data_IF_971238552715
#
_entry.id   IF_971238552715
#
_cell.length_a   1.000
_cell.length_b   1.000
_cell.length_c   1.000
_cell.angle_alpha   90.00
_cell.angle_beta   90.00
_cell.angle_gamma   90.00
#
_symmetry.space_group_name_H-M   'P 1'
#
loop_
_entity.id
_entity.type
_entity.pdbx_description
1 polymer ?
#
# COMPACT_ATOMS: atom_id res chain seq x y z
N UNK A 1 -12.03 26.38 -8.87
CA UNK A 1 -11.16 25.22 -7.71
C UNK A 1 -11.10 23.85 -8.65
N UNK A 2 -10.17 23.10 -9.11
CA UNK A 2 -9.46 21.85 -9.66
C UNK A 2 -10.51 20.43 -9.34
N UNK A 3 -11.45 20.77 -8.36
CA UNK A 3 -12.15 20.02 -7.86
C UNK A 3 -11.81 19.40 -5.92
N UNK A 4 -12.29 18.42 -5.39
CA UNK A 4 -12.24 17.85 -4.54
C UNK A 4 -12.02 16.57 -4.45
N UNK A 5 -11.10 16.11 -3.45
CA UNK A 5 -10.20 14.81 -3.33
C UNK A 5 -10.30 14.49 -1.90
N UNK A 6 -10.65 13.54 -1.73
CA UNK A 6 -10.95 12.68 -0.54
C UNK A 6 -10.70 11.70 -0.20
N UNK A 7 -10.27 11.52 0.69
CA UNK A 7 -10.21 9.65 1.59
C UNK A 7 -10.34 9.89 2.54
N UNK A 8 -10.84 8.27 3.44
CA UNK A 8 -10.22 8.10 4.48
C UNK A 8 -8.55 7.29 4.38
N UNK A 9 -8.34 7.16 5.07
CA UNK A 9 -6.37 6.98 5.84
C UNK A 9 -6.35 6.05 6.52
N UNK A 10 -5.50 5.18 6.61
CA UNK A 10 -4.74 3.94 8.02
C UNK A 10 -3.68 3.74 7.84
N UNK A 11 -3.29 4.80 6.64
CA UNK A 11 -1.96 4.68 6.84
C UNK A 11 -0.98 4.85 8.09
N UNK A 12 -1.50 5.73 9.01
CA UNK A 12 -0.85 5.97 10.40
C UNK A 12 -1.67 4.46 12.01
N UNK A 13 -2.75 4.58 11.56
CA UNK A 13 -3.33 3.77 12.05
C UNK A 13 -5.03 3.35 11.78
N UNK A 14 -5.44 2.23 12.20
CA UNK A 14 -6.88 2.23 12.40
C UNK A 14 -7.38 2.39 13.93
N UNK A 15 -8.38 2.60 13.63
CA UNK A 15 -8.97 2.93 15.15
C UNK A 15 -10.93 3.50 14.94
N UNK A 16 -11.12 4.33 14.88
CA UNK A 16 -12.66 4.53 14.25
C UNK A 16 -13.13 4.63 13.33
N UNK A 17 -14.01 3.29 12.84
CA UNK A 17 -14.27 3.63 11.35
C UNK A 17 -15.13 4.57 10.62
N UNK A 18 -14.87 5.04 9.53
CA UNK A 18 -15.40 6.24 8.77
C UNK A 18 -15.71 6.02 7.40
N UNK A 19 -16.67 6.54 6.60
CA UNK A 19 -16.93 6.54 5.70
C UNK A 19 -16.99 7.99 4.58
N UNK A 20 -16.78 8.21 3.42
CA UNK A 20 -17.08 9.93 3.31
C UNK A 20 -17.70 9.69 1.43
N UNK A 21 -18.65 9.92 1.85
CA UNK A 21 -19.65 10.31 0.35
C UNK A 21 -19.71 12.05 -0.34
N UNK A 22 -19.10 11.51 -1.51
CA UNK A 22 -18.63 12.87 -2.40
C UNK A 22 -19.68 12.77 -3.20
N UNK A 23 -20.56 14.13 -3.86
CA UNK A 23 -21.60 14.24 -4.32
C UNK A 23 -21.19 15.59 -5.25
N UNK A 24 -21.08 15.38 -6.78
CA UNK A 24 -20.87 16.39 -7.74
C UNK A 24 -21.24 15.82 -9.13
N UNK A 25 -20.60 16.14 -9.59
CA UNK A 25 -20.51 15.01 -11.10
C UNK A 25 -20.80 13.61 -10.86
N UNK A 26 -20.35 13.18 -9.93
CA UNK A 26 -20.51 11.65 -9.70
C UNK A 26 -21.34 11.67 -8.08
N UNK A 27 -21.71 10.42 -7.30
CA UNK A 27 -22.36 10.31 -6.18
C UNK A 27 -21.30 9.15 -6.04
N UNK A 28 -20.37 9.09 -5.31
CA UNK A 28 -19.24 7.92 -4.88
C UNK A 28 -19.47 8.17 -3.43
N UNK A 29 -18.95 6.57 -2.74
CA UNK A 29 -18.92 6.92 -1.59
C UNK A 29 -17.45 5.47 -1.63
N UNK A 30 -17.00 6.03 -0.33
CA UNK A 30 -15.93 5.35 -0.07
C UNK A 30 -15.13 4.88 1.13
N UNK A 31 -14.27 4.00 1.70
CA UNK A 31 -14.10 3.96 3.15
C UNK A 31 -15.07 3.39 4.22
N UNK A 32 -16.34 2.90 3.36
CA UNK A 32 -17.41 2.27 4.56
C UNK A 32 -16.55 0.57 5.08
N UNK A 33 -16.64 0.50 6.00
CA UNK A 33 -16.15 -0.87 6.55
C UNK A 33 -17.46 -1.50 7.01
N UNK A 34 -17.37 -2.43 6.87
CA UNK A 34 -18.72 -3.97 7.47
C UNK A 34 -18.50 -4.24 8.40
N UNK A 35 -19.88 -4.54 8.80
CA UNK A 35 -20.42 -4.88 10.25
C UNK A 35 -19.36 -5.78 10.53
N UNK A 36 -19.11 -5.58 12.26
CA UNK A 36 -18.11 -6.35 12.62
C UNK A 36 -16.49 -6.18 11.94
N UNK A 37 -16.25 -5.31 10.90
CA UNK A 37 -15.57 -5.40 10.20
C UNK A 37 -13.91 -4.74 11.34
N UNK A 38 -14.30 -3.93 12.30
CA UNK A 38 -13.61 -3.68 12.70
C UNK A 38 -12.96 -4.17 13.79
N UNK A 39 -13.65 -5.23 14.98
CA UNK A 39 -13.38 -5.80 15.32
C UNK A 39 -12.41 -7.13 14.96
N UNK A 40 -13.00 -7.71 13.19
CA UNK A 40 -11.84 -8.39 12.57
C UNK A 40 -10.91 -7.56 12.13
N UNK A 41 -10.60 -5.95 12.17
CA UNK A 41 -8.93 -6.33 11.77
C UNK A 41 -8.38 -6.06 13.30
N UNK A 42 -8.59 -5.87 14.46
CA UNK A 42 -8.26 -6.00 15.31
C UNK A 42 -7.85 -7.40 15.67
N UNK A 43 -8.73 -8.53 15.58
CA UNK A 43 -8.23 -9.78 15.75
C UNK A 43 -7.59 -10.66 14.55
N UNK A 44 -7.45 -9.81 13.75
CA UNK A 44 -6.44 -10.66 12.45
C UNK A 44 -5.34 -10.05 13.04
N UNK A 45 -5.15 -8.81 13.17
CA UNK A 45 -3.60 -8.00 13.74
C UNK A 45 -3.03 -8.84 14.90
N UNK A 46 -3.84 -8.78 15.80
CA UNK A 46 -3.28 -9.52 16.78
C UNK A 46 -2.98 -10.99 16.63
N UNK A 47 -3.63 -11.74 15.85
CA UNK A 47 -3.11 -13.43 15.34
C UNK A 47 -1.92 -13.17 14.60
N UNK A 48 -1.46 -11.97 14.00
CA UNK A 48 -0.58 -11.79 12.73
C UNK A 48 0.76 -11.94 13.71
N UNK A 49 1.25 -12.71 14.05
CA UNK A 49 2.85 -12.71 14.74
C UNK A 49 3.18 -11.64 15.11
N UNK A 50 4.32 -10.76 14.52
CA UNK A 50 4.92 -9.50 14.59
C UNK A 50 4.03 -8.78 15.01
N UNK A 51 3.15 -8.56 14.43
CA UNK A 51 2.25 -7.30 14.27
C UNK A 51 1.37 -7.37 15.51
N UNK A 52 1.22 -8.39 16.00
CA UNK A 52 0.38 -8.41 17.32
C UNK A 52 0.57 -7.19 18.06
N UNK A 53 1.80 -6.41 18.63
CA UNK A 53 2.12 -5.40 19.52
C UNK A 53 1.60 -3.96 18.51
N UNK A 54 1.10 -4.36 17.65
CA UNK A 54 0.64 -3.07 17.25
C UNK A 54 -0.65 -2.66 17.67
N UNK A 55 -1.38 -3.57 18.17
CA UNK A 55 -2.99 -3.39 18.70
C UNK A 55 -2.90 -2.57 19.85
N UNK A 56 -3.23 -1.79 20.18
CA UNK A 56 -3.31 -1.01 21.46
C UNK A 56 -4.32 -1.03 22.08
N UNK A 57 -4.79 -2.34 22.64
CA UNK A 57 -6.26 -2.31 23.40
C UNK A 57 -7.11 -2.13 22.58
N UNK A 58 -8.57 -2.12 23.00
CA UNK A 58 -9.42 -1.55 22.19
C UNK A 58 -9.43 -0.26 21.29
N UNK A 59 -8.14 0.47 21.84
CA UNK A 59 -8.39 1.82 21.03
C UNK A 59 -8.02 2.25 19.74
N UNK A 60 -6.95 1.76 19.05
CA UNK A 60 -6.24 1.37 18.07
C UNK A 60 -5.59 0.10 17.53
N UNK A 61 -5.51 -0.05 16.15
CA UNK A 61 -4.32 -0.73 15.23
C UNK A 61 -3.05 0.51 15.35
N UNK A 62 -1.91 0.27 15.28
CA UNK A 62 -0.72 1.11 14.81
C UNK A 62 -0.08 0.83 13.41
N UNK A 63 -0.34 1.55 12.64
CA UNK A 63 0.43 1.35 11.34
C UNK A 63 1.56 0.20 11.11
N UNK A 64 2.20 -0.35 10.48
CA UNK A 64 3.35 -1.35 10.92
C UNK A 64 4.49 -0.10 10.68
N UNK A 65 4.68 0.81 10.13
CA UNK A 65 5.88 2.03 9.78
C UNK A 65 6.36 2.53 11.08
N UNK A 66 5.16 2.75 11.50
CA UNK A 66 4.96 3.54 13.14
C UNK A 66 5.39 2.56 14.26
N UNK A 67 5.33 1.56 14.11
CA UNK A 67 5.32 0.47 15.05
C UNK A 67 6.57 0.39 14.92
N UNK A 68 7.32 0.08 14.15
CA UNK A 68 8.81 -0.09 13.59
C UNK A 68 9.38 0.89 14.75
N UNK A 69 8.96 2.50 14.67
CA UNK A 69 9.77 3.29 14.81
C UNK A 69 9.92 3.39 16.00
N UNK A 70 8.19 3.23 16.70
CA UNK A 70 8.21 2.94 18.39
C UNK A 70 8.83 1.91 18.47
N UNK A 71 9.39 0.43 18.57
CA UNK A 71 10.21 -0.43 18.58
C UNK A 71 9.09 -1.46 19.09
N UNK A 72 7.82 -1.83 18.05
CA UNK A 72 6.72 -2.47 18.24
C UNK A 72 7.04 -3.80 17.29
N UNK A 73 7.62 -3.52 16.26
CA UNK A 73 7.63 -4.22 15.03
C UNK A 73 8.96 -4.73 14.54
N UNK A 74 9.58 -5.20 14.01
CA UNK A 74 10.91 -5.88 13.61
C UNK A 74 11.59 -5.19 12.70
N UNK A 75 12.77 -4.35 12.60
CA UNK A 75 12.91 -3.64 11.74
C UNK A 75 14.07 -4.32 10.31
N UNK A 76 13.81 -5.84 10.36
CA UNK A 76 14.02 -6.49 9.31
C UNK A 76 13.29 -7.40 8.73
N UNK A 77 11.96 -7.54 9.23
CA UNK A 77 10.29 -7.97 8.50
C UNK A 77 10.46 -8.67 7.33
N UNK A 78 10.95 -7.34 6.18
CA UNK A 78 10.62 -7.53 4.83
C UNK A 78 12.42 -8.06 4.79
N UNK A 79 13.07 -7.97 5.09
CA UNK A 79 14.49 -8.28 4.51
C UNK A 79 14.79 -9.76 3.88
N UNK A 80 14.08 -10.86 4.46
CA UNK A 80 13.33 -12.03 3.71
C UNK A 80 13.46 -11.87 2.73
N UNK A 81 12.18 -11.15 1.89
CA UNK A 81 11.20 -10.48 0.39
C UNK A 81 12.02 -9.84 0.09
N UNK A 82 12.83 -8.57 0.28
CA UNK A 82 13.74 -7.67 -0.01
C UNK A 82 14.85 -8.46 -0.78
N UNK A 83 15.35 -9.52 -0.10
CA UNK A 83 16.77 -10.49 -0.40
C UNK A 83 16.20 -11.05 -1.72
N UNK A 84 15.21 -11.82 -1.51
CA UNK A 84 14.52 -12.80 -2.76
C UNK A 84 14.05 -12.06 -3.99
N UNK A 85 13.54 -10.99 -3.48
CA UNK A 85 13.09 -9.99 -5.30
C UNK A 85 14.45 -9.26 -5.65
N UNK A 86 15.96 -9.41 -5.12
CA UNK A 86 16.80 -8.66 -5.04
C UNK A 86 17.65 -10.23 -6.24
N UNK A 87 17.47 -11.00 -5.41
CA UNK A 87 18.35 -12.28 -5.93
C UNK A 87 17.48 -12.80 -7.75
N UNK A 88 15.70 -12.51 -7.50
CA UNK A 88 15.44 -13.46 -8.40
C UNK A 88 15.93 -12.54 -9.46
N UNK A 89 15.46 -11.31 -9.26
CA UNK A 89 15.71 -10.16 -10.74
C UNK A 89 17.41 -9.81 -10.81
N UNK A 90 18.12 -10.88 -10.52
CA UNK A 90 19.50 -10.57 -10.75
C UNK A 90 19.46 -11.39 -12.37
N UNK A 91 18.74 -12.25 -11.85
CA UNK A 91 18.34 -13.15 -13.46
C UNK A 91 17.32 -13.18 -13.91
N UNK A 92 16.78 -12.46 -13.71
CA UNK A 92 15.11 -12.49 -14.91
C UNK A 92 14.65 -11.17 -14.73
N UNK A 93 14.17 -10.34 -15.69
CA UNK A 93 13.37 -9.14 -16.10
C UNK A 93 12.27 -8.76 -15.31
N UNK A 94 11.94 -7.69 -14.36
CA UNK A 94 10.60 -7.37 -13.44
C UNK A 94 10.16 -5.80 -14.56
N UNK A 95 9.05 -6.47 -14.85
CA UNK A 95 8.49 -5.35 -15.91
C UNK A 95 7.16 -4.56 -15.04
N UNK A 96 7.61 -2.98 -15.40
CA UNK A 96 6.66 -2.30 -14.51
C UNK A 96 5.90 -1.57 -15.80
N UNK A 97 4.88 -0.99 -15.20
CA UNK A 97 3.90 -0.47 -16.40
C UNK A 97 3.67 0.60 -15.42
N UNK A 98 3.88 1.92 -16.16
CA UNK A 98 3.67 3.60 -15.72
C UNK A 98 2.45 4.17 -16.91
N UNK A 99 2.19 5.73 -16.27
CA UNK A 99 1.68 6.18 -17.63
C UNK A 99 2.81 7.17 -18.48
N UNK A 100 4.06 6.96 -18.08
CA UNK A 100 4.72 6.99 -19.01
C UNK A 100 5.31 6.30 -19.81
N UNK A 101 4.82 5.08 -19.58
CA UNK A 101 5.09 3.52 -20.67
C UNK A 101 5.91 2.59 -19.35
N UNK A 102 6.08 1.54 -20.02
CA UNK A 102 6.52 -0.12 -19.75
C UNK A 102 8.28 0.26 -19.56
N UNK A 103 8.36 0.08 -18.11
CA UNK A 103 10.01 -0.29 -17.68
C UNK A 103 10.30 -1.07 -17.68
N UNK A 104 11.52 -1.71 -18.07
CA UNK A 104 12.10 -3.66 -17.95
C UNK A 104 13.44 -3.11 -16.37
N UNK A 105 13.49 -4.13 -15.63
CA UNK A 105 14.16 -3.58 -14.40
C UNK A 105 14.67 -5.13 -14.06
N UNK A 106 16.37 -5.50 -14.22
CA UNK A 106 17.47 -5.63 -13.47
C UNK A 106 17.80 -5.38 -12.84
N UNK A 107 18.40 -6.34 -11.64
CA UNK A 107 19.30 -6.06 -10.78
C UNK A 107 20.94 -6.20 -11.05
N UNK A 108 21.61 -5.06 -11.18
CA UNK A 108 23.28 -4.78 -11.85
C UNK A 108 23.72 -4.09 -10.49
N UNK A 109 24.81 -4.59 -10.87
CA UNK A 109 26.16 -3.43 -9.39
C UNK A 109 24.81 -3.53 -8.04
N UNK A 110 24.29 -3.91 -7.74
CA UNK A 110 23.70 -4.02 -6.32
C UNK A 110 22.05 -3.38 -6.12
N UNK A 111 22.02 -3.02 -7.39
CA UNK A 111 20.51 -1.64 -7.46
C UNK A 111 19.33 -2.25 -8.63
N UNK A 112 18.57 -2.61 -8.51
CA UNK A 112 17.47 -2.52 -9.51
C UNK A 112 17.13 -1.57 -10.14
N UNK A 113 17.80 -1.44 -11.83
CA UNK A 113 18.39 -0.82 -13.28
C UNK A 113 16.60 -1.08 -13.54
N UNK A 114 16.30 0.02 -14.27
CA UNK A 114 14.61 0.19 -15.33
C UNK A 114 15.43 0.78 -16.61
N UNK A 115 15.18 0.33 -17.40
CA UNK A 115 14.81 1.37 -19.09
C UNK A 115 14.02 1.51 -19.49
N UNK A 116 13.49 2.12 -20.58
CA UNK A 116 12.12 2.02 -21.32
C UNK A 116 12.35 3.76 -21.60
N UNK A 117 10.88 4.08 -20.90
CA UNK A 117 10.52 5.43 -21.38
C UNK A 117 12.44 6.88 -20.14
N UNK A 118 12.34 6.20 -19.33
CA UNK A 118 13.82 6.65 -18.41
C UNK A 118 14.66 5.53 -18.12
N UNK A 119 15.80 5.63 -17.44
CA UNK A 119 16.74 5.22 -16.73
C UNK A 119 16.53 5.59 -15.63
N UNK A 120 15.84 4.59 -14.74
CA UNK A 120 15.64 4.81 -13.12
C UNK A 120 16.49 3.83 -12.22
N UNK A 121 16.78 4.40 -10.81
CA UNK A 121 17.42 2.28 -10.12
C UNK A 121 16.89 3.17 -9.25
N UNK A 122 16.86 1.60 -8.18
CA UNK A 122 16.57 1.33 -6.70
C UNK A 122 18.27 0.60 -6.04
N UNK A 123 18.09 1.47 -4.81
CA UNK A 123 19.47 1.21 -4.22
C UNK A 123 18.05 -0.51 -3.51
N UNK A 124 18.61 -1.33 -2.76
CA UNK A 124 17.92 -2.35 -1.86
C UNK A 124 16.87 -1.47 -0.72
N UNK A 125 16.04 -1.47 -0.73
CA UNK A 125 15.28 -1.18 0.30
C UNK A 125 15.38 -1.48 1.58
N UNK A 126 15.02 -1.04 2.61
CA UNK A 126 14.91 -1.23 4.29
C UNK A 126 13.31 -1.98 4.45
N UNK A 127 13.68 -2.95 5.40
CA UNK A 127 11.54 -2.85 6.14
C UNK A 127 11.12 -1.56 5.80
N UNK A 128 11.73 -0.43 6.60
CA UNK A 128 11.56 0.88 6.59
C UNK A 128 11.04 1.62 5.36
N UNK A 129 11.84 1.40 4.34
CA UNK A 129 11.75 2.08 3.27
C UNK A 129 10.08 1.01 2.56
N UNK A 130 10.46 0.13 2.93
CA UNK A 130 9.08 -0.47 2.03
C UNK A 130 7.46 -0.08 2.61
N UNK A 131 7.58 0.19 4.35
CA UNK A 131 6.51 0.23 5.07
C UNK A 131 6.12 2.28 5.00
N UNK A 132 7.23 2.62 4.83
CA UNK A 132 6.94 4.22 4.51
C UNK A 132 6.81 4.51 2.73
N UNK A 133 7.36 3.59 1.82
CA UNK A 133 7.31 3.86 0.76
C UNK A 133 8.38 5.06 0.54
N UNK A 134 9.52 5.21 1.10
CA UNK A 134 10.13 6.39 1.00
C UNK A 134 11.68 5.84 1.12
N UNK A 135 12.76 6.98 1.81
CA UNK A 135 14.12 6.50 1.31
C UNK A 135 14.47 5.61 -0.53
N UNK A 136 14.52 4.91 0.14
CA UNK A 136 15.12 3.53 -1.43
C UNK A 136 14.14 3.58 -2.27
N UNK A 137 12.91 3.66 -1.92
CA UNK A 137 11.82 3.50 -2.59
C UNK A 137 11.01 5.15 -2.38
N UNK A 138 11.99 6.46 -2.54
CA UNK A 138 11.18 8.26 -2.28
C UNK A 138 10.67 7.94 -3.96
N UNK A 139 9.46 8.71 -4.19
CA UNK A 139 8.27 8.94 -5.44
C UNK A 139 8.48 10.00 -5.25
N UNK A 140 9.76 10.68 -6.42
CA UNK A 140 9.45 12.16 -6.67
C UNK A 140 8.57 12.01 -7.69
N UNK A 141 7.44 13.62 -7.79
CA UNK A 141 6.63 14.22 -8.91
C UNK A 141 7.09 13.75 -10.48
N UNK A 142 8.10 13.27 -10.76
CA UNK A 142 9.52 13.44 -11.71
C UNK A 142 8.31 12.46 -12.98
N UNK A 143 7.41 12.44 -13.02
CA UNK A 143 6.89 11.40 -13.98
C UNK A 143 7.46 10.00 -14.35
N UNK A 144 8.64 9.93 -13.88
CA UNK A 144 9.49 8.45 -14.28
C UNK A 144 9.96 7.91 -13.13
N UNK A 145 10.39 8.26 -12.34
CA UNK A 145 10.98 7.64 -11.23
C UNK A 145 9.91 7.11 -10.36
N UNK A 146 9.23 8.44 -9.73
CA UNK A 146 8.61 8.33 -8.60
C UNK A 146 7.45 7.18 -9.14
N UNK A 147 6.85 7.24 -10.46
CA UNK A 147 5.65 5.87 -10.91
C UNK A 147 6.44 4.82 -11.05
N UNK A 148 7.25 4.26 -10.81
CA UNK A 148 8.08 3.33 -11.18
C UNK A 148 8.38 2.77 -9.24
N UNK A 149 8.68 3.86 -8.57
CA UNK A 149 8.83 3.69 -7.24
C UNK A 149 7.55 3.43 -6.24
N UNK A 150 6.61 4.18 -6.71
CA UNK A 150 5.30 3.44 -5.68
C UNK A 150 4.94 2.44 -6.69
N UNK A 151 5.10 1.54 -7.68
CA UNK A 151 4.65 0.47 -7.97
C UNK A 151 5.29 -0.41 -7.48
N UNK A 152 7.00 -0.73 -7.22
CA UNK A 152 7.73 -1.08 -6.47
C UNK A 152 7.23 -1.09 -4.93
N UNK A 153 7.04 0.38 -4.33
CA UNK A 153 6.07 0.20 -2.76
C UNK A 153 5.08 -0.51 -2.64
N UNK A 154 3.79 -0.25 -3.98
CA UNK A 154 2.78 -1.37 -3.26
C UNK A 154 3.46 -2.47 -3.72
N UNK A 155 3.98 -2.74 -4.84
CA UNK A 155 4.32 -4.60 -4.98
C UNK A 155 4.79 -5.31 -3.83
N UNK A 156 5.85 -4.60 -2.89
CA UNK A 156 6.45 -5.14 -1.86
C UNK A 156 5.19 -5.10 -0.41
N UNK A 157 4.47 -4.17 -0.36
CA UNK A 157 3.41 -4.14 1.15
C UNK A 157 2.42 -5.44 0.09
N UNK A 158 2.18 -5.41 -1.14
CA UNK A 158 1.28 -6.52 -1.08
C UNK A 158 1.17 -7.90 -1.57
N UNK A 159 3.33 -8.26 -1.21
CA UNK A 159 3.49 -9.29 -1.56
C UNK A 159 3.96 -9.83 -3.47
N UNK A 160 3.64 -9.06 -4.28
CA UNK A 160 3.35 -9.62 -5.05
C UNK A 160 4.37 -9.46 -6.57
N UNK A 161 5.90 -9.14 -5.80
CA UNK A 161 7.03 -8.83 -7.02
C UNK A 161 7.67 -10.14 -6.95
N UNK A 162 6.90 -10.82 -7.12
CA UNK A 162 7.45 -12.63 -6.94
C UNK A 162 6.80 -13.17 -7.67
N UNK A 163 5.54 -12.92 -8.12
CA UNK A 163 4.43 -13.95 -8.25
C UNK A 163 4.59 -13.88 -10.05
N UNK A 164 5.85 -13.13 -10.81
CA UNK A 164 6.08 -13.37 -11.80
C UNK A 164 5.21 -12.22 -13.13
N UNK A 165 4.43 -12.11 -12.66
CA UNK A 165 3.10 -10.76 -13.42
C UNK A 165 3.89 -9.67 -13.56
N UNK A 166 3.59 -8.86 -15.00
CA UNK A 166 3.82 -6.94 -14.86
C UNK A 166 3.18 -6.89 -13.58
N UNK A 167 3.76 -5.58 -13.44
CA UNK A 167 3.32 -4.68 -12.30
C UNK A 167 3.37 -3.32 -12.59
N UNK A 168 2.07 -2.65 -12.17
CA UNK A 168 1.71 -3.37 -10.98
C UNK A 168 0.37 -4.78 -11.59
N UNK A 169 -0.12 -5.35 -10.16
CA UNK A 169 -0.65 -6.51 -10.58
C UNK A 169 -1.94 -5.67 -10.18
N UNK A 170 -3.04 -5.69 -11.25
CA UNK A 170 -4.76 -5.25 -10.74
C UNK A 170 -5.52 -5.96 -10.01
N UNK A 171 -5.40 -7.71 -9.95
CA UNK A 171 -6.25 -8.63 -9.30
C UNK A 171 -5.89 -8.58 -7.79
N UNK A 172 -6.86 -7.91 -7.28
CA UNK A 172 -6.85 -8.30 -5.34
C UNK A 172 -6.36 -9.57 -5.25
N UNK A 173 -7.08 -10.64 -5.96
CA UNK A 173 -6.52 -11.88 -5.50
C UNK A 173 -5.46 -12.46 -5.29
N UNK A 174 -4.91 -11.90 -6.01
CA UNK A 174 -2.88 -11.90 -5.77
C UNK A 174 -2.33 -11.48 -4.34
N UNK A 175 -2.95 -10.40 -3.93
CA UNK A 175 -2.51 -9.48 -3.05
C UNK A 175 -2.25 -10.17 -1.69
N UNK A 176 -1.24 -10.01 -0.49
CA UNK A 176 -1.21 -10.61 0.53
C UNK A 176 -0.88 -12.20 0.22
N UNK A 177 -0.59 -12.95 -0.04
CA UNK A 177 -0.33 -14.19 -0.21
C UNK A 177 0.65 -14.85 -0.03
N UNK A 178 1.82 -13.93 0.38
CA UNK A 178 2.96 -14.87 0.39
C UNK A 178 3.29 -14.61 2.56
N UNK A 179 4.03 -15.63 3.07
CA UNK A 179 4.04 -15.28 4.69
C UNK A 179 4.71 -14.14 5.09
N UNK A 180 5.11 -13.60 4.22
CA UNK A 180 5.84 -12.23 4.54
C UNK A 180 5.15 -11.33 3.72
N UNK A 181 4.58 -10.62 4.07
CA UNK A 181 3.67 -9.46 3.80
C UNK A 181 2.83 -8.74 4.65
N UNK A 182 2.78 -7.30 4.55
CA UNK A 182 1.43 -6.11 4.82
C UNK A 182 0.59 -6.69 5.47
N UNK A 183 0.28 -7.50 6.46
CA UNK A 183 -0.85 -8.22 7.33
C UNK A 183 -1.38 -7.15 7.93
N UNK A 184 -1.01 -5.68 8.15
CA UNK A 184 -1.96 -4.86 8.56
C UNK A 184 -2.93 -4.54 7.46
N UNK A 185 -2.43 -4.59 6.34
CA UNK A 185 -2.73 -3.92 5.01
C UNK A 185 -3.81 -4.55 4.60
N UNK A 186 -3.27 -6.14 4.57
CA UNK A 186 -4.49 -7.13 4.08
C UNK A 186 -5.58 -7.13 5.28
N UNK A 187 -5.84 -6.84 6.47
CA UNK A 187 -6.59 -6.91 7.33
C UNK A 187 -7.92 -5.66 6.95
N UNK A 188 -6.81 -4.60 6.65
CA UNK A 188 -7.82 -3.23 6.70
C UNK A 188 -8.64 -3.92 5.57
N UNK A 189 -8.14 -3.64 4.41
CA UNK A 189 -9.03 -4.04 2.93
C UNK A 189 -9.58 -5.22 3.45
N UNK A 190 -9.80 -6.43 3.29
CA UNK A 190 -10.95 -7.42 4.22
C UNK A 190 -11.46 -6.83 4.92
N UNK A 191 -11.87 -5.85 5.77
CA UNK A 191 -12.52 -5.27 6.41
C UNK A 191 -13.95 -4.29 5.66
N UNK A 192 -13.35 -3.42 4.02
CA UNK A 192 -14.36 -2.88 3.63
C UNK A 192 -14.82 -3.68 2.64
N UNK A 193 -16.36 -2.55 2.67
CA UNK A 193 -17.14 -2.93 1.88
C UNK A 193 -16.70 -3.47 0.17
N UNK A 194 -16.04 -2.23 -0.56
CA UNK A 194 -15.76 -2.11 -1.53
C UNK A 194 -13.61 -2.74 -1.67
N UNK A 195 -13.30 -3.75 -0.82
CA UNK A 195 -12.35 -4.41 -0.92
C UNK A 195 -10.73 -3.27 -0.59
N UNK A 196 -11.32 -1.50 -0.95
CA UNK A 196 -10.35 -0.66 -1.10
C UNK A 196 -10.35 -0.48 0.37
N UNK A 197 -8.62 0.50 0.61
CA UNK A 197 -8.06 1.13 1.83
C UNK A 197 -7.07 1.89 1.69
N UNK A 198 -6.75 2.86 2.28
CA UNK A 198 -5.73 3.25 2.53
C UNK A 198 -4.70 2.46 3.64
N UNK A 199 -4.05 1.30 3.52
CA UNK A 199 -3.29 0.76 4.53
C UNK A 199 -1.75 0.84 4.40
N UNK A 200 -1.38 1.40 3.45
CA UNK A 200 0.25 2.28 3.13
C UNK A 200 0.24 3.23 2.09
N UNK A 201 1.25 4.14 2.18
CA UNK A 201 1.14 5.31 1.01
C UNK A 201 1.35 5.33 -0.02
N UNK A 202 1.30 4.30 -1.16
CA UNK A 202 0.93 3.96 -2.20
C UNK A 202 -0.09 2.76 -2.57
N UNK A 203 -1.06 2.56 -2.19
CA UNK A 203 -2.09 1.92 -1.90
C UNK A 203 -3.03 2.44 -3.03
N UNK A 204 -3.07 3.60 -3.70
CA UNK A 204 -3.68 4.43 -4.54
C UNK A 204 -3.39 3.58 -6.01
N UNK A 205 -2.16 3.22 -5.77
CA UNK A 205 -1.43 1.59 -7.17
C UNK A 205 -2.62 1.12 -7.65
N UNK A 206 -2.52 0.95 -9.25
CA UNK A 206 -4.02 0.44 -8.80
C UNK A 206 -5.78 0.69 -8.61
N UNK A 207 -5.72 1.69 -7.97
CA UNK A 207 -6.83 1.72 -7.76
C UNK A 207 -7.73 1.31 -6.58
N UNK A 208 -6.78 1.05 -5.70
CA UNK A 208 -6.93 0.48 -4.22
C UNK A 208 -7.15 1.16 -2.74
N UNK A 209 -6.78 2.10 -3.06
CA UNK A 209 -6.98 3.31 -2.03
C UNK A 209 -8.28 3.48 -1.91
N UNK A 210 -8.74 4.07 -0.58
CA UNK A 210 -10.68 4.65 -0.62
C UNK A 210 -9.96 6.25 -0.47
N UNK A 211 -10.11 6.23 -1.67
CA UNK A 211 -10.01 7.85 -2.58
C UNK A 211 -11.42 7.95 -3.38
N UNK A 212 -12.01 9.19 -3.34
CA UNK A 212 -12.53 9.24 -4.23
C UNK A 212 -12.09 11.10 -4.85
N UNK A 213 -12.66 11.45 -6.21
CA UNK A 213 -12.53 12.41 -6.56
C UNK A 213 -13.89 13.06 -7.61
N UNK A 214 -14.15 14.76 -7.24
CA UNK A 214 -14.64 14.93 -8.23
C UNK A 214 -14.33 16.86 -8.39
N UNK A 215 -14.86 16.66 -9.94
CA UNK A 215 -14.29 18.27 -10.46
C UNK A 215 -15.44 19.23 -10.20
N UNK A 216 -16.45 18.90 -10.08
CA UNK A 216 -17.21 19.97 -10.03
C UNK A 216 -18.52 19.63 -8.33
N UNK A 217 -17.33 19.82 -7.10
CA UNK A 217 -18.21 18.79 -5.90
C UNK A 217 -19.47 19.65 -5.42
N UNK A 218 -20.36 19.29 -5.26
CA UNK A 218 -21.80 20.21 -4.67
C UNK A 218 -22.10 19.44 -3.24
N UNK A 219 -21.18 18.85 -2.06
CA UNK A 219 -21.26 18.49 -1.08
C UNK A 219 -20.50 16.93 -0.86
N UNK A 220 -19.95 16.95 0.85
CA UNK A 220 -19.18 15.99 1.35
C UNK A 220 -19.77 15.24 2.73
N UNK A 221 -20.37 14.06 2.77
CA UNK A 221 -20.43 13.63 4.20
C UNK A 221 -19.91 12.33 4.83
N UNK A 222 -18.82 13.15 5.70
CA UNK A 222 -18.87 12.36 6.71
C UNK A 222 -19.38 11.36 7.27
N UNK A 223 -19.16 10.25 7.68
CA UNK A 223 -20.14 9.34 8.62
C UNK A 223 -19.01 8.56 9.24
N UNK A 224 -19.67 8.82 10.71
CA UNK A 224 -18.80 7.51 11.88
C UNK A 224 -19.51 6.72 12.41
N UNK A 225 -18.81 5.44 11.88
CA UNK A 225 -19.90 4.14 11.96
C UNK A 225 -19.55 3.88 13.10
N UNK A 226 -20.35 3.22 13.95
CA UNK A 226 -20.76 2.61 15.32
C UNK A 226 -19.98 1.26 15.18
N UNK A 227 -19.08 1.00 16.23
CA UNK A 227 -18.47 -0.36 16.60
C UNK A 227 -18.48 -0.72 17.77
#
# INVERSE_FOLDING_TARGET
ASGMFCNTTMVDMFSVPMSLRLTGAQDQTTGTVRDGGRAAVFDAVRQAGDFARLVVDDTRVIAPGHGLDAGLFPADYFAPSIDEVWDTYGGKDLTVATAAGTFTGRVRDGRLAFTGPASVSFAKPSTRDVLFCDGALAAPNDGTTGPVAAVLGAGFNRSVLLNGAPQPVTDAGAFYTAGITNHYSRAVHAATVDGKAYGFAFDDVAGFASYVQDTAPTGLRLTLTPF
#
